data_IF_267716473413
#
_entry.id   IF_267716473413
#
_cell.length_a   1.000
_cell.length_b   1.000
_cell.length_c   1.000
_cell.angle_alpha   90.00
_cell.angle_beta   90.00
_cell.angle_gamma   90.00
#
_symmetry.space_group_name_H-M   'P 1'
#
loop_
_entity.id
_entity.type
_entity.pdbx_description
1 polymer ?
2 water ?
#
# COMPACT_ATOMS: atom_id res chain seq x y z
N UNK A 1 14.17 4.69 -16.96
CA UNK A 1 13.72 3.34 -16.64
C UNK A 1 12.24 3.33 -16.28
N UNK A 2 11.58 2.21 -16.56
CA UNK A 2 10.16 2.07 -16.27
C UNK A 2 9.91 1.76 -14.79
N UNK A 3 10.98 1.73 -13.99
CA UNK A 3 10.86 1.51 -12.55
C UNK A 3 11.05 2.79 -11.74
N UNK A 4 11.22 3.90 -12.47
CA UNK A 4 11.39 5.21 -11.88
C UNK A 4 10.03 5.81 -11.50
N UNK A 5 9.97 6.50 -10.37
CA UNK A 5 8.77 7.22 -9.97
C UNK A 5 8.33 8.20 -11.06
N UNK A 6 7.04 8.24 -11.38
CA UNK A 6 6.55 9.06 -12.49
C UNK A 6 6.90 10.54 -12.30
N UNK A 7 7.12 11.25 -13.40
CA UNK A 7 7.63 12.62 -13.36
C UNK A 7 6.68 13.61 -12.70
N UNK A 8 5.37 13.40 -12.85
CA UNK A 8 4.40 14.31 -12.27
C UNK A 8 4.26 14.12 -10.75
N UNK A 9 4.78 13.01 -10.21
CA UNK A 9 4.61 12.71 -8.79
C UNK A 9 5.32 13.73 -7.90
N UNK A 10 4.73 14.00 -6.74
CA UNK A 10 5.35 14.88 -5.76
C UNK A 10 5.96 14.05 -4.65
N UNK A 11 6.85 14.66 -3.87
CA UNK A 11 7.56 13.94 -2.82
C UNK A 11 6.59 13.53 -1.72
N UNK A 12 6.98 12.52 -0.96
CA UNK A 12 6.16 12.03 0.14
C UNK A 12 7.07 11.89 1.35
N UNK A 13 6.67 12.48 2.46
CA UNK A 13 7.52 12.58 3.65
C UNK A 13 8.94 13.03 3.26
N UNK A 14 9.00 14.07 2.42
CA UNK A 14 10.24 14.70 2.07
C UNK A 14 11.19 13.87 1.24
N UNK A 15 10.67 12.91 0.50
CA UNK A 15 11.52 12.07 -0.33
C UNK A 15 10.74 11.41 -1.48
N UNK A 16 11.45 10.71 -2.36
CA UNK A 16 10.84 9.87 -3.39
C UNK A 16 9.93 8.86 -2.71
N UNK A 17 8.66 8.78 -3.13
CA UNK A 17 7.76 7.88 -2.39
C UNK A 17 8.22 6.41 -2.38
N UNK A 18 8.91 5.96 -3.42
CA UNK A 18 9.38 4.57 -3.46
C UNK A 18 10.42 4.29 -2.39
N UNK A 19 11.09 5.35 -1.91
CA UNK A 19 12.16 5.18 -0.93
C UNK A 19 11.65 4.83 0.47
N UNK A 20 10.32 4.75 0.64
CA UNK A 20 9.75 4.32 1.92
C UNK A 20 9.99 2.83 2.12
N UNK A 21 10.26 2.15 1.01
CA UNK A 21 10.56 0.72 1.00
C UNK A 21 12.07 0.51 0.92
N UNK A 22 12.59 -0.42 1.74
CA UNK A 22 14.02 -0.76 1.77
C UNK A 22 14.58 -0.99 0.37
N UNK A 23 15.80 -0.50 0.13
CA UNK A 23 16.43 -0.65 -1.17
C UNK A 23 16.52 -2.11 -1.63
N UNK A 24 17.01 -3.01 -0.77
CA UNK A 24 17.13 -4.40 -1.22
C UNK A 24 15.78 -5.03 -1.50
N UNK A 25 14.72 -4.55 -0.85
CA UNK A 25 13.39 -5.05 -1.15
C UNK A 25 12.89 -4.51 -2.47
N UNK A 26 13.14 -3.24 -2.75
CA UNK A 26 12.81 -2.67 -4.06
C UNK A 26 13.51 -3.44 -5.19
N UNK A 27 14.76 -3.83 -4.99
CA UNK A 27 15.49 -4.54 -6.03
C UNK A 27 14.86 -5.92 -6.27
N UNK A 28 14.44 -6.58 -5.19
CA UNK A 28 13.78 -7.88 -5.30
C UNK A 28 12.45 -7.76 -6.05
N UNK A 29 11.71 -6.71 -5.75
CA UNK A 29 10.45 -6.48 -6.45
C UNK A 29 10.69 -6.25 -7.94
N UNK A 30 11.62 -5.36 -8.29
CA UNK A 30 11.92 -5.09 -9.69
C UNK A 30 12.29 -6.36 -10.45
N UNK A 31 12.96 -7.28 -9.77
CA UNK A 31 13.42 -8.54 -10.36
C UNK A 31 12.34 -9.60 -10.42
N UNK A 32 11.22 -9.39 -9.72
CA UNK A 32 10.24 -10.44 -9.59
C UNK A 32 9.37 -10.60 -10.82
N UNK A 33 8.89 -11.81 -11.02
CA UNK A 33 8.04 -12.09 -12.18
C UNK A 33 6.75 -11.29 -12.07
N UNK A 34 6.24 -11.13 -10.85
CA UNK A 34 4.97 -10.42 -10.68
C UNK A 34 5.11 -8.96 -11.13
N UNK A 35 6.22 -8.33 -10.76
CA UNK A 35 6.45 -6.94 -11.17
C UNK A 35 6.63 -6.86 -12.67
N UNK A 36 7.44 -7.77 -13.21
CA UNK A 36 7.76 -7.74 -14.63
C UNK A 36 6.56 -8.09 -15.49
N UNK A 37 5.68 -8.96 -15.01
CA UNK A 37 4.53 -9.39 -15.81
C UNK A 37 3.24 -8.64 -15.53
N UNK A 38 2.86 -8.56 -14.25
CA UNK A 38 1.60 -7.97 -13.85
C UNK A 38 1.66 -6.44 -13.65
N UNK A 39 2.83 -5.95 -13.26
CA UNK A 39 2.94 -4.52 -12.94
C UNK A 39 3.42 -3.66 -14.11
N UNK A 40 3.92 -4.30 -15.17
CA UNK A 40 4.45 -3.57 -16.31
C UNK A 40 3.38 -2.71 -16.97
N UNK A 41 3.66 -1.41 -17.08
CA UNK A 41 2.76 -0.49 -17.75
C UNK A 41 1.49 -0.18 -16.99
N UNK A 42 1.45 -0.58 -15.73
CA UNK A 42 0.24 -0.41 -14.92
C UNK A 42 0.04 1.08 -14.63
N UNK A 43 -1.16 1.57 -14.93
CA UNK A 43 -1.50 2.96 -14.62
C UNK A 43 -2.49 3.02 -13.47
N UNK A 44 -2.79 4.24 -13.02
CA UNK A 44 -3.59 4.43 -11.82
C UNK A 44 -4.93 3.73 -11.91
N UNK A 45 -5.61 3.87 -13.06
CA UNK A 45 -6.94 3.28 -13.22
C UNK A 45 -6.89 1.77 -13.41
N UNK A 46 -5.71 1.20 -13.65
CA UNK A 46 -5.61 -0.23 -13.93
C UNK A 46 -5.23 -1.07 -12.70
N UNK A 47 -4.78 -0.40 -11.64
CA UNK A 47 -4.33 -1.09 -10.43
C UNK A 47 -5.41 -1.96 -9.81
N UNK A 48 -6.64 -1.47 -9.84
CA UNK A 48 -7.76 -2.18 -9.21
C UNK A 48 -7.97 -3.58 -9.78
N UNK A 49 -7.72 -3.76 -11.08
CA UNK A 49 -7.86 -5.07 -11.73
C UNK A 49 -6.91 -6.07 -11.09
N UNK A 50 -5.69 -5.63 -10.83
CA UNK A 50 -4.72 -6.50 -10.18
C UNK A 50 -5.03 -6.64 -8.69
N UNK A 51 -5.42 -5.53 -8.05
CA UNK A 51 -5.73 -5.57 -6.63
C UNK A 51 -6.89 -6.52 -6.32
N UNK A 52 -7.83 -6.59 -7.26
CA UNK A 52 -8.97 -7.48 -7.07
C UNK A 52 -8.58 -8.95 -7.08
N UNK A 53 -7.39 -9.27 -7.62
CA UNK A 53 -6.95 -10.66 -7.69
C UNK A 53 -6.09 -11.06 -6.50
N UNK A 54 -5.74 -10.09 -5.66
CA UNK A 54 -4.92 -10.35 -4.48
C UNK A 54 -5.59 -11.39 -3.57
N UNK A 55 -4.80 -12.28 -2.97
CA UNK A 55 -5.36 -13.34 -2.14
C UNK A 55 -4.84 -13.33 -0.72
N UNK A 56 -3.90 -12.44 -0.41
CA UNK A 56 -3.39 -12.31 0.95
C UNK A 56 -2.60 -11.03 1.11
N UNK A 57 -2.37 -10.60 2.34
CA UNK A 57 -1.48 -9.48 2.56
C UNK A 57 -0.12 -10.02 2.94
N UNK A 58 0.91 -9.17 2.89
CA UNK A 58 2.23 -9.61 3.30
C UNK A 58 3.32 -8.68 2.81
N UNK A 59 4.54 -8.95 3.25
CA UNK A 59 5.70 -8.19 2.79
C UNK A 59 6.55 -9.10 1.94
N UNK A 60 7.70 -9.51 2.48
CA UNK A 60 8.59 -10.45 1.82
C UNK A 60 8.66 -11.76 2.62
N UNK A 61 9.20 -12.82 2.01
CA UNK A 61 9.34 -14.09 2.71
C UNK A 61 10.51 -14.89 2.15
N UNK A 62 11.22 -15.59 3.03
CA UNK A 62 12.29 -16.50 2.63
C UNK A 62 13.70 -15.95 2.61
N UNK A 63 14.67 -16.84 2.36
CA UNK A 63 16.07 -16.47 2.39
C UNK A 63 16.56 -15.61 1.24
N UNK A 64 15.66 -15.32 0.29
CA UNK A 64 15.99 -14.36 -0.74
C UNK A 64 14.94 -13.27 -0.78
N UNK A 65 14.24 -13.11 0.34
CA UNK A 65 13.18 -12.12 0.57
C UNK A 65 12.32 -11.84 -0.67
N UNK A 66 11.66 -12.90 -1.14
CA UNK A 66 10.68 -12.83 -2.23
C UNK A 66 9.50 -11.95 -1.85
N UNK A 67 9.14 -10.99 -2.72
CA UNK A 67 8.00 -10.12 -2.37
C UNK A 67 6.63 -10.74 -2.69
N UNK A 68 5.63 -10.42 -1.88
CA UNK A 68 4.25 -10.79 -2.19
C UNK A 68 3.69 -9.89 -3.29
N UNK A 69 2.67 -10.35 -4.03
CA UNK A 69 1.94 -9.48 -4.95
C UNK A 69 1.43 -8.21 -4.27
N UNK A 70 0.92 -8.37 -3.05
CA UNK A 70 0.44 -7.24 -2.25
C UNK A 70 1.50 -6.16 -2.13
N UNK A 71 2.71 -6.58 -1.77
CA UNK A 71 3.82 -5.66 -1.63
C UNK A 71 4.22 -5.06 -2.98
N UNK A 72 4.22 -5.88 -4.02
CA UNK A 72 4.57 -5.38 -5.35
C UNK A 72 3.62 -4.26 -5.81
N UNK A 73 2.32 -4.47 -5.63
CA UNK A 73 1.33 -3.44 -5.99
C UNK A 73 1.46 -2.18 -5.14
N UNK A 74 1.90 -2.36 -3.90
CA UNK A 74 2.10 -1.24 -3.00
C UNK A 74 3.20 -0.34 -3.55
N UNK A 75 4.32 -0.95 -3.96
CA UNK A 75 5.42 -0.17 -4.53
C UNK A 75 5.00 0.48 -5.83
N UNK A 76 4.24 -0.26 -6.65
CA UNK A 76 3.78 0.29 -7.92
C UNK A 76 2.95 1.52 -7.67
N UNK A 77 2.09 1.47 -6.66
CA UNK A 77 1.27 2.63 -6.32
C UNK A 77 2.15 3.79 -5.83
N UNK A 78 3.17 3.49 -5.04
CA UNK A 78 4.11 4.53 -4.60
C UNK A 78 4.75 5.19 -5.80
N UNK A 79 5.05 4.37 -6.81
CA UNK A 79 5.74 4.83 -8.00
C UNK A 79 4.87 5.73 -8.87
N UNK A 80 3.59 5.37 -9.05
CA UNK A 80 2.74 6.11 -9.96
C UNK A 80 1.82 7.11 -9.25
N UNK A 81 1.75 7.03 -7.93
CA UNK A 81 1.03 8.03 -7.12
C UNK A 81 -0.40 8.33 -7.61
N UNK A 82 -1.32 7.36 -7.42
CA UNK A 82 -2.70 7.54 -7.88
C UNK A 82 -3.38 8.74 -7.22
N UNK A 83 -4.37 9.30 -7.92
CA UNK A 83 -5.15 10.37 -7.34
C UNK A 83 -5.84 9.86 -6.08
N UNK A 84 -6.09 10.78 -5.15
CA UNK A 84 -6.52 10.43 -3.82
C UNK A 84 -7.83 9.63 -3.80
N UNK A 85 -8.79 10.00 -4.64
CA UNK A 85 -10.08 9.34 -4.54
C UNK A 85 -10.02 7.88 -5.01
N UNK A 86 -9.01 7.50 -5.78
CA UNK A 86 -8.80 6.08 -6.07
C UNK A 86 -8.46 5.30 -4.79
N UNK A 87 -7.60 5.88 -3.96
CA UNK A 87 -7.23 5.27 -2.67
C UNK A 87 -8.45 5.22 -1.76
N UNK A 88 -9.20 6.30 -1.71
CA UNK A 88 -10.41 6.35 -0.87
C UNK A 88 -11.42 5.30 -1.34
N UNK A 89 -11.62 5.20 -2.65
CA UNK A 89 -12.49 4.17 -3.22
C UNK A 89 -12.05 2.74 -2.85
N UNK A 90 -10.75 2.48 -2.81
CA UNK A 90 -10.23 1.16 -2.41
C UNK A 90 -10.67 0.88 -0.98
N UNK A 91 -10.43 1.86 -0.13
CA UNK A 91 -10.75 1.78 1.28
C UNK A 91 -12.25 1.60 1.52
N UNK A 92 -13.07 2.38 0.82
CA UNK A 92 -14.52 2.35 1.02
C UNK A 92 -15.18 1.09 0.47
N UNK A 93 -14.50 0.41 -0.46
CA UNK A 93 -15.06 -0.78 -1.08
C UNK A 93 -15.32 -1.89 -0.08
N UNK A 94 -16.48 -2.53 -0.19
CA UNK A 94 -16.88 -3.55 0.78
C UNK A 94 -16.86 -4.97 0.22
N UNK A 95 -16.67 -5.09 -1.09
CA UNK A 95 -16.68 -6.40 -1.73
C UNK A 95 -15.34 -7.13 -1.70
N UNK A 96 -14.25 -6.38 -1.74
CA UNK A 96 -12.92 -6.97 -1.80
C UNK A 96 -12.09 -6.48 -0.63
N UNK A 97 -11.89 -7.34 0.37
CA UNK A 97 -11.14 -6.91 1.55
C UNK A 97 -9.67 -6.64 1.26
N UNK A 98 -9.07 -7.35 0.30
CA UNK A 98 -7.65 -7.13 0.03
C UNK A 98 -7.45 -5.82 -0.71
N UNK A 99 -8.46 -5.38 -1.44
CA UNK A 99 -8.40 -4.07 -2.09
C UNK A 99 -8.47 -2.99 -1.01
N UNK A 100 -9.36 -3.22 -0.04
CA UNK A 100 -9.42 -2.35 1.11
C UNK A 100 -8.06 -2.28 1.86
N UNK A 101 -7.42 -3.43 2.09
CA UNK A 101 -6.13 -3.47 2.79
C UNK A 101 -5.03 -2.72 2.05
N UNK A 102 -5.02 -2.87 0.72
CA UNK A 102 -4.00 -2.24 -0.11
C UNK A 102 -4.15 -0.72 -0.07
N UNK A 103 -5.39 -0.26 -0.18
CA UNK A 103 -5.68 1.17 -0.08
C UNK A 103 -5.31 1.69 1.30
N UNK A 104 -5.61 0.90 2.34
CA UNK A 104 -5.35 1.34 3.70
C UNK A 104 -3.86 1.51 3.97
N UNK A 105 -3.06 0.54 3.53
CA UNK A 105 -1.61 0.63 3.71
C UNK A 105 -1.08 1.82 2.94
N UNK A 106 -1.48 1.97 1.69
CA UNK A 106 -1.00 3.10 0.88
C UNK A 106 -1.35 4.43 1.55
N UNK A 107 -2.56 4.53 2.10
CA UNK A 107 -2.98 5.73 2.80
C UNK A 107 -2.10 5.98 4.01
N UNK A 108 -1.75 4.92 4.73
CA UNK A 108 -0.89 5.09 5.90
C UNK A 108 0.50 5.57 5.50
N UNK A 109 0.96 5.15 4.32
CA UNK A 109 2.30 5.52 3.87
C UNK A 109 2.38 6.93 3.33
N UNK A 110 1.25 7.42 2.80
CA UNK A 110 1.28 8.68 2.04
C UNK A 110 0.42 9.78 2.63
N UNK A 111 -0.56 9.41 3.45
CA UNK A 111 -1.50 10.39 3.98
C UNK A 111 -1.04 11.15 5.23
N UNK A 112 -1.76 12.22 5.54
CA UNK A 112 -1.57 12.98 6.77
C UNK A 112 -2.15 12.23 7.94
N UNK A 113 -1.85 12.68 9.15
CA UNK A 113 -2.50 12.12 10.33
C UNK A 113 -4.02 12.25 10.17
N UNK A 114 -4.46 13.42 9.72
CA UNK A 114 -5.89 13.66 9.54
C UNK A 114 -6.47 12.65 8.54
N UNK A 115 -5.75 12.41 7.45
CA UNK A 115 -6.16 11.42 6.46
C UNK A 115 -6.34 10.05 7.10
N UNK A 116 -5.34 9.63 7.85
CA UNK A 116 -5.34 8.28 8.41
C UNK A 116 -6.45 8.15 9.42
N UNK A 117 -6.68 9.20 10.19
CA UNK A 117 -7.72 9.12 11.21
C UNK A 117 -9.09 9.08 10.52
N UNK A 118 -9.27 9.93 9.52
CA UNK A 118 -10.54 10.01 8.78
C UNK A 118 -10.90 8.73 8.04
N UNK A 119 -9.95 8.16 7.33
CA UNK A 119 -10.24 7.04 6.44
C UNK A 119 -9.93 5.66 7.04
N UNK A 120 -9.01 5.58 8.00
CA UNK A 120 -8.62 4.27 8.53
C UNK A 120 -9.37 3.90 9.80
N UNK A 121 -9.58 4.86 10.70
CA UNK A 121 -10.29 4.57 11.95
C UNK A 121 -11.68 3.95 11.77
N UNK A 122 -12.43 4.35 10.74
CA UNK A 122 -13.71 3.63 10.60
C UNK A 122 -13.54 2.13 10.34
N UNK A 123 -12.37 1.70 9.86
CA UNK A 123 -12.17 0.31 9.48
C UNK A 123 -11.96 -0.56 10.71
N UNK A 124 -11.92 0.07 11.89
CA UNK A 124 -11.88 -0.71 13.12
C UNK A 124 -13.14 -1.58 13.26
N UNK A 125 -14.19 -1.23 12.52
CA UNK A 125 -15.46 -1.98 12.54
C UNK A 125 -15.45 -3.25 11.68
N UNK A 126 -14.35 -3.46 10.98
CA UNK A 126 -14.22 -4.58 10.03
C UNK A 126 -13.56 -5.76 10.73
N UNK A 127 -14.34 -6.80 11.04
CA UNK A 127 -13.78 -7.94 11.76
C UNK A 127 -13.46 -9.13 10.86
N UNK A 128 -13.53 -8.94 9.54
CA UNK A 128 -13.35 -10.03 8.58
C UNK A 128 -11.96 -10.66 8.68
N UNK A 129 -11.90 -11.97 8.45
CA UNK A 129 -10.64 -12.70 8.43
C UNK A 129 -9.87 -12.43 7.13
N UNK A 130 -8.55 -12.31 7.23
CA UNK A 130 -7.70 -12.16 6.04
C UNK A 130 -6.46 -13.01 6.17
N UNK A 131 -5.94 -13.45 5.03
CA UNK A 131 -4.70 -14.20 4.98
C UNK A 131 -3.52 -13.25 5.03
N UNK A 132 -2.52 -13.62 5.82
CA UNK A 132 -1.28 -12.87 5.87
C UNK A 132 -0.10 -13.82 5.68
N UNK A 133 0.78 -13.51 4.73
CA UNK A 133 1.93 -14.37 4.52
C UNK A 133 3.08 -13.84 5.38
N UNK A 134 3.56 -14.67 6.31
CA UNK A 134 4.65 -14.26 7.19
C UNK A 134 6.02 -14.57 6.60
N UNK A 135 7.05 -14.13 7.30
CA UNK A 135 8.45 -14.21 6.85
C UNK A 135 8.90 -15.60 6.42
N UNK A 136 8.23 -16.63 6.95
CA UNK A 136 8.62 -18.02 6.69
C UNK A 136 7.88 -18.69 5.52
N UNK A 137 6.86 -18.03 4.99
CA UNK A 137 6.17 -18.54 3.82
C UNK A 137 4.79 -19.12 4.08
N UNK A 138 4.49 -19.33 5.35
CA UNK A 138 3.18 -19.83 5.75
C UNK A 138 2.13 -18.72 5.64
N UNK A 139 0.87 -19.11 5.57
CA UNK A 139 -0.22 -18.13 5.61
C UNK A 139 -0.90 -18.21 6.95
N UNK A 140 -0.90 -17.10 7.69
CA UNK A 140 -1.63 -17.02 8.95
C UNK A 140 -2.91 -16.26 8.75
N UNK A 141 -3.84 -16.42 9.69
CA UNK A 141 -5.10 -15.72 9.64
C UNK A 141 -5.08 -14.58 10.65
N UNK A 142 -5.57 -13.41 10.25
CA UNK A 142 -5.77 -12.32 11.19
C UNK A 142 -7.04 -11.62 10.77
N UNK A 143 -7.44 -10.59 11.50
CA UNK A 143 -8.63 -9.84 11.12
C UNK A 143 -8.26 -8.49 10.55
N UNK A 144 -9.18 -7.91 9.78
CA UNK A 144 -8.93 -6.61 9.19
C UNK A 144 -8.63 -5.56 10.25
N UNK A 145 -9.41 -5.56 11.34
CA UNK A 145 -9.24 -4.54 12.36
C UNK A 145 -7.87 -4.64 13.04
N UNK A 146 -7.29 -5.82 13.05
CA UNK A 146 -5.94 -6.00 13.59
C UNK A 146 -4.89 -5.36 12.68
N UNK A 147 -5.08 -5.51 11.36
CA UNK A 147 -4.21 -4.90 10.36
C UNK A 147 -4.29 -3.37 10.48
N UNK A 148 -5.51 -2.88 10.59
CA UNK A 148 -5.75 -1.46 10.80
C UNK A 148 -5.08 -0.95 12.09
N UNK A 149 -5.20 -1.73 13.16
CA UNK A 149 -4.60 -1.34 14.43
C UNK A 149 -3.09 -1.22 14.27
N UNK A 150 -2.50 -2.13 13.50
CA UNK A 150 -1.05 -2.08 13.26
C UNK A 150 -0.67 -0.88 12.41
N UNK A 151 -1.51 -0.53 11.44
CA UNK A 151 -1.25 0.65 10.62
C UNK A 151 -1.23 1.90 11.50
N UNK A 152 -2.12 1.94 12.47
CA UNK A 152 -2.29 3.15 13.27
C UNK A 152 -1.36 3.21 14.46
N UNK A 153 -0.81 2.07 14.86
CA UNK A 153 -0.06 2.04 16.13
C UNK A 153 1.27 1.29 16.12
N UNK A 154 1.57 0.54 15.06
CA UNK A 154 2.85 -0.18 15.00
C UNK A 154 3.91 0.60 14.24
N UNK A 155 5.15 0.11 14.31
CA UNK A 155 6.24 0.76 13.62
C UNK A 155 6.41 0.22 12.20
N UNK A 156 5.88 -0.98 11.95
CA UNK A 156 6.15 -1.68 10.70
C UNK A 156 5.00 -2.58 10.30
N UNK A 157 4.60 -2.50 9.03
CA UNK A 157 3.57 -3.37 8.46
C UNK A 157 4.00 -3.82 7.06
N UNK A 158 3.78 -5.10 6.77
CA UNK A 158 4.18 -5.69 5.50
C UNK A 158 5.64 -5.39 5.20
N UNK A 159 6.45 -5.39 6.26
CA UNK A 159 7.90 -5.17 6.16
C UNK A 159 8.27 -3.77 5.65
N UNK A 160 7.36 -2.81 5.84
CA UNK A 160 7.63 -1.42 5.52
C UNK A 160 7.57 -0.61 6.81
N UNK A 161 8.61 0.18 7.08
CA UNK A 161 8.57 1.05 8.24
C UNK A 161 7.54 2.13 7.99
N UNK A 162 6.61 2.29 8.93
CA UNK A 162 5.55 3.26 8.75
C UNK A 162 6.05 4.64 9.12
N UNK A 163 5.96 5.59 8.19
CA UNK A 163 6.52 6.93 8.40
C UNK A 163 5.83 7.71 9.52
N UNK A 164 6.57 8.64 10.13
CA UNK A 164 6.02 9.55 11.13
C UNK A 164 4.83 10.30 10.58
N UNK A 165 3.69 10.22 11.26
CA UNK A 165 2.52 10.95 10.79
C UNK A 165 2.64 12.47 10.99
N UNK A 166 2.20 13.21 9.98
CA UNK A 166 2.20 14.67 10.04
C UNK A 166 0.95 15.22 10.73
N UNK A 167 1.16 15.81 11.90
CA UNK A 167 0.09 16.45 12.66
C UNK A 167 -0.48 17.70 12.00
N UNK A 168 0.39 18.50 11.42
CA UNK A 168 0.00 19.79 10.86
C UNK A 168 -0.84 19.63 9.59
N UNK A 169 -1.86 20.47 9.48
CA UNK A 169 -2.70 20.52 8.30
C UNK A 169 -1.81 20.95 7.14
N UNK A 170 -1.41 19.98 6.33
CA UNK A 170 -0.49 20.24 5.24
C UNK A 170 -1.00 19.61 3.94
N UNK A 171 -1.02 20.41 2.88
CA UNK A 171 -1.30 19.93 1.53
C UNK A 171 0.01 19.97 0.73
N UNK A 172 0.12 19.13 -0.30
CA UNK A 172 1.39 19.05 -1.03
C UNK A 172 1.30 19.48 -2.50
N UNK A 173 0.07 19.73 -2.97
CA UNK A 173 -0.11 20.34 -4.29
C UNK A 173 -1.09 21.49 -4.18
N UNK A 174 -0.95 22.45 -5.08
CA UNK A 174 -1.77 23.66 -5.05
C UNK A 174 -3.26 23.36 -5.26
N UNK A 175 -3.54 22.36 -6.09
CA UNK A 175 -4.91 22.07 -6.50
C UNK A 175 -5.64 21.11 -5.55
N UNK A 176 -5.05 20.84 -4.40
CA UNK A 176 -5.70 19.96 -3.43
C UNK A 176 -6.83 20.69 -2.71
N UNK A 177 -7.88 19.94 -2.41
CA UNK A 177 -9.05 20.48 -1.71
C UNK A 177 -8.72 20.77 -0.26
N UNK A 178 -9.56 21.58 0.38
CA UNK A 178 -9.31 22.03 1.75
C UNK A 178 -10.46 21.67 2.71
N UNK A 179 -10.52 20.40 3.16
CA UNK A 179 -11.53 19.92 4.11
C UNK A 179 -11.56 20.68 5.45
#
# INVERSE_FOLDING_TARGET
>A
MANRTVKDAHSIHGTNPQYLVEKIIRTRIYESKYWKEECFGLTAELVVDKAMELRFVGGVYGGNIKPTPFLCLTLKMLQIQPEKDIIVEFIKNEDFKYVRMLGALYMRLTGTAIDCYKYLEPLYNDYRKIKSQNRNGEFELMHVDEFIDELLHSERVCDIILPRLQKRYVLEEAEQLEPRVSALEEDMDDVESSEEEEEEDEKLE
#
